data_IF_240603411003
#
_entry.id   IF_240603411003
#
_cell.length_a   1.000
_cell.length_b   1.000
_cell.length_c   1.000
_cell.angle_alpha   90.00
_cell.angle_beta   90.00
_cell.angle_gamma   90.00
#
_symmetry.space_group_name_H-M   'P 1'
#
loop_
_entity.id
_entity.type
_entity.pdbx_description
1 polymer ?
#
# COMPACT_ATOMS: atom_id res chain seq x y z
N UNK A 1 -11.07 1.42 25.80
CA UNK A 1 -11.08 0.75 24.50
C UNK A 1 -10.80 -0.78 24.74
N UNK A 2 -11.67 -1.58 23.82
CA UNK A 2 -11.80 -3.40 23.66
C UNK A 2 -11.06 -3.96 23.29
N UNK A 3 -11.18 -5.16 23.26
CA UNK A 3 -9.82 -6.48 23.23
C UNK A 3 -9.61 -6.35 21.61
N UNK A 4 -11.04 -6.03 21.06
CA UNK A 4 -11.30 -5.68 19.50
C UNK A 4 -10.37 -4.59 19.09
N UNK A 5 -10.55 -3.27 20.01
CA UNK A 5 -9.40 -1.92 19.08
C UNK A 5 -7.97 -2.40 19.42
N UNK A 6 -8.00 -3.01 20.26
CA UNK A 6 -6.41 -3.81 20.84
C UNK A 6 -5.62 -4.41 19.70
N UNK A 7 -6.41 -5.65 18.94
CA UNK A 7 -6.31 -6.28 17.97
C UNK A 7 -5.77 -5.44 16.92
N UNK A 8 -6.97 -4.41 16.13
CA UNK A 8 -7.16 -3.44 14.85
C UNK A 8 -6.11 -3.13 15.26
N UNK A 9 -5.43 -2.27 16.13
CA UNK A 9 -4.67 -1.33 15.94
C UNK A 9 -3.26 -2.31 16.02
N UNK A 10 -3.23 -3.47 16.61
CA UNK A 10 -1.96 -4.10 16.39
C UNK A 10 -1.70 -4.59 15.25
N UNK A 11 -2.72 -5.17 14.38
CA UNK A 11 -2.94 -5.50 12.68
C UNK A 11 -2.09 -4.23 12.24
N UNK A 12 -3.16 -2.79 12.44
CA UNK A 12 -2.87 -1.80 11.46
C UNK A 12 -0.80 -1.50 12.12
N UNK A 13 -0.40 -1.36 12.97
CA UNK A 13 0.73 -1.41 12.99
C UNK A 13 2.13 -2.84 11.98
N UNK A 14 1.53 -3.93 12.31
CA UNK A 14 2.29 -4.63 11.42
C UNK A 14 2.38 -4.57 10.06
N UNK A 15 0.68 -4.38 9.48
CA UNK A 15 0.67 -3.60 8.11
C UNK A 15 1.14 -2.40 7.92
N UNK A 16 1.62 -1.70 8.40
CA UNK A 16 2.12 -0.21 8.27
C UNK A 16 3.86 -0.78 8.35
N UNK A 17 4.26 -1.59 9.18
CA UNK A 17 5.92 -1.80 8.97
C UNK A 17 6.05 -2.62 7.98
N UNK A 18 5.31 -3.42 7.34
CA UNK A 18 5.44 -3.94 6.02
C UNK A 18 5.08 -2.74 4.51
N UNK A 19 4.24 -1.93 4.73
CA UNK A 19 4.38 -0.79 3.89
C UNK A 19 6.26 -0.32 3.95
N UNK A 20 6.38 0.05 4.80
CA UNK A 20 7.78 0.27 4.47
C UNK A 20 8.59 -0.37 3.60
N UNK A 21 8.46 -2.10 4.36
CA UNK A 21 9.27 -2.30 2.90
C UNK A 21 8.74 -2.42 1.40
N UNK A 22 7.18 -2.35 1.29
CA UNK A 22 6.77 -1.99 -0.21
C UNK A 22 7.25 -0.83 -0.48
N UNK A 23 7.49 0.03 0.40
CA UNK A 23 8.00 1.71 0.08
C UNK A 23 9.24 1.06 -0.82
N UNK A 24 10.29 0.74 -0.41
CA UNK A 24 11.91 0.38 -0.83
C UNK A 24 10.80 0.24 -2.28
N UNK A 25 10.49 -1.48 -2.52
CA UNK A 25 10.01 -1.98 -3.11
C UNK A 25 9.31 -1.28 -4.63
N UNK A 26 8.43 -0.26 -4.30
CA UNK A 26 7.77 0.48 -5.13
C UNK A 26 8.81 1.66 -5.97
N UNK A 27 9.71 1.92 -4.81
CA UNK A 27 10.81 2.55 -5.14
C UNK A 27 11.31 2.45 -6.25
N UNK A 28 11.93 1.02 -6.11
CA UNK A 28 13.58 1.03 -7.21
C UNK A 28 12.70 0.83 -8.46
N UNK A 29 13.80 0.57 -8.85
CA UNK A 29 12.98 0.89 -10.68
C UNK A 29 13.41 -0.25 -11.42
N UNK A 30 13.92 -1.12 -10.85
CA UNK A 30 14.07 -2.40 -11.28
C UNK A 30 12.80 -3.56 -10.50
N UNK A 31 11.97 -3.03 -9.78
CA UNK A 31 10.68 -3.82 -9.63
C UNK A 31 9.83 -3.86 -10.61
N UNK A 32 9.52 -5.68 -10.53
CA UNK A 32 8.68 -6.20 -12.11
C UNK A 32 7.09 -5.69 -12.03
N UNK A 33 6.71 -5.72 -12.96
CA UNK A 33 5.18 -5.44 -13.18
C UNK A 33 4.20 -6.15 -12.19
N UNK A 34 5.17 -7.48 -12.27
CA UNK A 34 4.20 -8.53 -11.46
C UNK A 34 4.52 -8.15 -10.07
N UNK A 35 4.96 -8.03 -9.58
CA UNK A 35 6.10 -7.68 -8.09
C UNK A 35 4.98 -6.33 -7.40
N UNK A 36 5.19 -5.22 -8.59
CA UNK A 36 4.23 -4.06 -8.39
C UNK A 36 2.51 -4.52 -8.08
N UNK A 37 2.22 -5.60 -9.00
CA UNK A 37 0.64 -6.44 -9.08
C UNK A 37 0.77 -6.92 -7.35
N UNK A 38 1.48 -7.78 -7.16
CA UNK A 38 1.39 -8.34 -5.61
C UNK A 38 1.30 -7.37 -4.48
N UNK A 39 2.19 -6.53 -4.67
CA UNK A 39 2.16 -5.22 -3.69
C UNK A 39 0.66 -4.86 -3.53
N UNK A 40 0.27 -4.10 -4.85
CA UNK A 40 -1.16 -3.35 -4.96
C UNK A 40 -2.20 -3.91 -4.38
N UNK A 41 -2.33 -5.55 -5.12
CA UNK A 41 -3.46 -6.06 -4.72
C UNK A 41 -3.35 -6.60 -2.83
N UNK A 42 -2.13 -6.84 -2.24
CA UNK A 42 -2.21 -7.22 -0.76
C UNK A 42 -2.63 -5.77 -0.23
N UNK A 43 -2.28 -4.57 -1.01
CA UNK A 43 -2.48 -3.26 -0.14
C UNK A 43 -4.21 -2.92 -0.14
N UNK A 44 -4.62 -3.20 -1.26
CA UNK A 44 -5.92 -3.16 -1.11
C UNK A 44 -7.05 -3.83 -0.26
N UNK A 45 -6.53 -5.44 -0.15
CA UNK A 45 -6.78 -5.87 0.35
C UNK A 45 -7.31 -6.23 1.79
N UNK A 46 -5.75 -4.92 2.48
CA UNK A 46 -5.49 -4.58 4.02
C UNK A 46 -6.23 -2.96 4.20
N UNK A 47 -5.92 -2.43 3.30
CA UNK A 47 -6.08 -1.19 3.55
C UNK A 47 -7.26 -0.85 4.32
N UNK A 48 -8.20 -1.30 3.96
CA UNK A 48 -10.16 -1.39 3.96
C UNK A 48 -9.80 -1.74 5.57
N UNK A 49 -9.26 -2.73 5.79
CA UNK A 49 -9.55 -3.85 7.29
C UNK A 49 -8.81 -2.09 8.20
N UNK A 50 -7.90 -1.89 7.96
CA UNK A 50 -7.15 -1.21 8.86
C UNK A 50 -7.48 0.34 8.97
N UNK A 51 -8.64 1.07 8.62
CA UNK A 51 -8.29 1.99 8.11
C UNK A 51 -7.58 3.19 7.11
N UNK A 52 -7.05 2.61 6.21
CA UNK A 52 -5.94 3.49 5.32
C UNK A 52 -6.47 3.50 3.78
N UNK A 53 -7.91 3.96 3.84
CA UNK A 53 -8.77 4.18 2.90
C UNK A 53 -8.21 5.15 1.43
N UNK A 54 -7.14 5.81 1.61
CA UNK A 54 -6.50 6.59 0.48
C UNK A 54 -5.38 5.97 0.03
N UNK A 55 -4.70 5.29 0.62
CA UNK A 55 -3.47 4.14 0.50
C UNK A 55 -4.16 2.90 -0.52
N UNK A 56 -5.63 2.57 0.53
CA UNK A 56 -6.20 1.45 -0.70
C UNK A 56 -6.36 1.82 -1.80
N UNK A 57 -7.43 2.88 -1.98
CA UNK A 57 -7.19 4.23 -3.44
C UNK A 57 -6.25 4.18 -4.09
N UNK A 58 -5.35 4.26 -3.99
CA UNK A 58 -4.14 4.38 -4.54
C UNK A 58 -3.61 3.25 -5.35
N UNK A 59 -3.65 2.10 -4.33
CA UNK A 59 -2.98 0.87 -4.78
C UNK A 59 -4.32 0.19 -5.78
N UNK A 60 -5.33 0.44 -5.42
CA UNK A 60 -6.69 -0.37 -6.48
C UNK A 60 -6.42 0.25 -8.05
N UNK A 61 -5.61 1.50 -7.90
CA UNK A 61 -5.54 2.45 -9.15
C UNK A 61 -4.16 1.80 -9.86
N UNK A 62 -3.03 1.59 -9.02
CA UNK A 62 -2.21 0.68 -9.68
C UNK A 62 -2.06 -0.81 -10.23
N UNK A 63 -3.15 -1.44 -9.24
CA UNK A 63 -3.65 -2.84 -9.64
C UNK A 63 -4.50 -2.49 -11.31
N UNK A 64 -4.94 -1.74 -11.30
CA UNK A 64 -6.17 -1.69 -12.70
C UNK A 64 -5.14 -1.31 -13.44
N UNK A 65 -4.04 0.07 -13.91
CA UNK A 65 -3.67 0.18 -14.72
C UNK A 65 -2.39 -1.23 -15.13
N UNK A 66 -1.88 -1.85 -14.00
CA UNK A 66 -0.97 -2.72 -14.44
C UNK A 66 -2.01 -4.07 -15.66
N UNK A 67 -3.14 -4.31 -14.95
CA UNK A 67 -4.05 -5.52 -15.49
C UNK A 67 -3.98 -5.29 -16.40
N UNK A 68 -4.90 -3.79 -16.84
CA UNK A 68 -4.57 -3.03 -18.52
C UNK A 68 -3.53 -3.21 -19.21
N UNK A 69 -2.41 -2.99 -18.66
CA UNK A 69 -1.19 -2.93 -19.78
C UNK A 69 -0.90 -1.15 -19.90
N UNK A 70 -1.38 -0.32 -19.31
CA UNK A 70 -1.27 1.15 -18.86
C UNK A 70 -0.44 1.84 -18.41
N UNK A 71 0.34 2.71 -19.34
CA UNK A 71 1.55 3.64 -18.33
C UNK A 71 1.09 4.18 -16.58
N UNK A 72 2.12 3.28 -16.01
CA UNK A 72 1.61 2.92 -14.91
C UNK A 72 2.45 4.44 -13.61
N UNK A 73 3.40 5.67 -14.79
CA UNK A 73 3.79 6.02 -13.73
C UNK A 73 2.92 6.99 -12.70
N UNK A 74 2.22 7.69 -13.12
CA UNK A 74 1.27 8.30 -12.67
C UNK A 74 0.48 7.24 -11.84
N UNK A 75 0.04 6.34 -11.67
CA UNK A 75 -0.44 5.61 -10.29
C UNK A 75 0.47 5.25 -9.26
N UNK A 76 1.74 4.86 -10.03
CA UNK A 76 2.94 4.09 -9.01
C UNK A 76 3.27 5.35 -8.11
N UNK A 77 3.26 6.55 -8.86
CA UNK A 77 3.79 7.99 -8.14
C UNK A 77 2.60 7.98 -6.98
N UNK A 78 1.32 7.94 -7.39
CA UNK A 78 0.19 7.98 -5.89
C UNK A 78 0.44 7.10 -5.19
N UNK A 79 0.49 6.02 -5.04
CA UNK A 79 1.01 5.06 -4.32
C UNK A 79 2.28 5.38 -3.30
N UNK A 80 3.22 5.77 -3.98
CA UNK A 80 4.33 6.31 -3.54
C UNK A 80 4.33 7.21 -2.00
N UNK A 81 3.38 8.62 -2.70
CA UNK A 81 3.03 9.53 -1.81
C UNK A 81 2.60 8.82 -1.10
N UNK A 82 1.36 8.03 -0.59
CA UNK A 82 0.58 7.44 0.13
C UNK A 82 1.10 6.58 1.20
N UNK A 83 2.33 6.02 1.05
CA UNK A 83 3.34 4.97 1.16
C UNK A 83 3.98 5.93 2.33
N UNK A 84 4.48 7.26 1.73
CA UNK A 84 5.69 7.96 2.79
C UNK A 84 4.62 8.55 3.35
N UNK A 85 3.33 9.18 3.69
CA UNK A 85 3.00 9.55 4.70
C UNK A 85 2.68 8.54 5.45
N UNK A 86 2.02 7.10 5.42
CA UNK A 86 1.77 6.27 6.39
C UNK A 86 2.51 6.06 7.14
N UNK A 87 3.69 5.81 6.64
CA UNK A 87 4.92 5.34 6.80
C UNK A 87 5.88 6.43 7.75
N UNK A 88 6.08 7.91 7.78
CA UNK A 88 6.60 8.78 8.29
C UNK A 88 5.77 9.19 9.59
N UNK A 89 4.21 9.34 9.19
CA UNK A 89 3.21 10.03 10.56
C UNK A 89 3.65 8.73 11.22
N UNK A 90 3.89 7.67 11.26
CA UNK A 90 3.97 6.74 12.28
C UNK A 90 5.41 5.97 12.76
N UNK A 91 6.10 6.55 12.76
CA UNK A 91 7.97 6.94 12.95
C UNK A 91 8.13 7.21 14.05
#
# INVERSE_FOLDING_TARGET
MTDMDHRLAQLRQRFITRCRADLAMVEADDTTAQDLQHIAHRIVGMAGTVGLNELGMAAAQLEDVLRRGDQITNARQALLSELRTITETNS
#
